data_IF_337410667565
#
_entry.id   IF_337410667565
#
_cell.length_a   1.000
_cell.length_b   1.000
_cell.length_c   1.000
_cell.angle_alpha   90.00
_cell.angle_beta   90.00
_cell.angle_gamma   90.00
#
_symmetry.space_group_name_H-M   'P 1'
#
loop_
_entity.id
_entity.type
_entity.pdbx_description
1 polymer ?
#
# COMPACT_ATOMS: atom_id res chain seq x y z
N UNK A 1 -28.83 -3.25 8.29
CA UNK A 1 -27.34 -3.38 9.37
C UNK A 1 -26.88 -4.35 8.58
N UNK A 2 -26.58 -5.25 8.47
CA UNK A 2 -26.38 -6.67 7.27
C UNK A 2 -25.52 -6.44 6.52
N UNK A 3 -26.38 -5.87 5.37
CA UNK A 3 -25.75 -5.31 4.38
C UNK A 3 -24.82 -4.79 3.74
N UNK A 4 -24.78 -4.11 4.94
CA UNK A 4 -23.55 -2.24 4.84
C UNK A 4 -22.74 -3.18 5.36
N UNK A 5 -22.76 -4.00 6.44
CA UNK A 5 -22.08 -4.66 6.89
C UNK A 5 -20.89 -5.60 6.15
N UNK A 6 -21.87 -6.03 5.70
CA UNK A 6 -20.99 -7.27 4.47
C UNK A 6 -20.40 -6.47 3.25
N UNK A 7 -21.41 -5.01 2.48
CA UNK A 7 -20.16 -4.42 1.64
C UNK A 7 -19.14 -3.36 1.83
N UNK A 8 -19.25 -3.23 3.49
CA UNK A 8 -17.49 -2.61 4.26
C UNK A 8 -16.24 -3.77 4.04
N UNK A 9 -16.81 -5.06 4.48
CA UNK A 9 -15.79 -6.32 4.37
C UNK A 9 -15.75 -6.76 3.17
N UNK A 10 -15.92 -5.94 2.04
CA UNK A 10 -15.82 -7.02 0.69
C UNK A 10 -14.23 -6.18 0.42
N UNK A 11 -13.66 -6.78 0.01
CA UNK A 11 -12.35 -6.96 -0.47
C UNK A 11 -12.31 -5.89 -1.82
N UNK A 12 -13.42 -5.95 -2.77
CA UNK A 12 -13.75 -5.03 -3.61
C UNK A 12 -13.96 -3.36 -2.48
N UNK A 13 -13.94 -3.28 -1.32
CA UNK A 13 -14.60 -1.48 -1.10
C UNK A 13 -13.46 -1.00 -0.37
N UNK A 14 -12.60 -2.02 -0.12
CA UNK A 14 -10.84 -2.09 0.41
C UNK A 14 -10.10 -1.28 -0.66
N UNK A 15 -10.37 -1.98 -1.77
CA UNK A 15 -9.52 -1.66 -3.34
C UNK A 15 -9.99 -0.28 -3.60
N UNK A 16 -11.22 0.12 -3.57
CA UNK A 16 -11.73 1.37 -3.97
C UNK A 16 -11.80 2.49 -3.12
N UNK A 17 -11.32 2.12 -1.15
CA UNK A 17 -10.99 3.47 0.06
C UNK A 17 -9.11 3.33 -0.57
N UNK A 18 -8.78 2.26 -1.24
CA UNK A 18 -7.32 2.97 -1.40
C UNK A 18 -7.24 3.24 -2.78
N UNK A 19 -7.52 3.34 -3.80
CA UNK A 19 -7.88 3.69 -5.09
C UNK A 19 -8.42 5.38 -5.33
N UNK A 20 -9.09 5.71 -4.18
CA UNK A 20 -9.68 7.05 -3.99
C UNK A 20 -8.94 7.60 -3.25
N UNK A 21 -8.41 6.90 -2.03
CA UNK A 21 -6.93 7.58 -1.43
C UNK A 21 -5.98 8.25 -2.31
N UNK A 22 -5.88 7.52 -2.82
CA UNK A 22 -4.25 6.93 -4.14
C UNK A 22 -4.35 7.74 -4.73
N UNK A 23 -5.75 8.57 -5.48
CA UNK A 23 -6.25 9.93 -6.44
C UNK A 23 -6.12 10.37 -5.84
N UNK A 24 -7.07 10.76 -4.83
CA UNK A 24 -7.30 12.28 -3.71
C UNK A 24 -5.57 12.68 -3.51
N UNK A 25 -4.75 11.55 -3.28
CA UNK A 25 -3.09 12.40 -3.43
C UNK A 25 -2.42 12.22 -4.27
N UNK A 26 -2.70 11.36 -6.03
CA UNK A 26 -2.18 12.32 -6.91
C UNK A 26 -2.61 13.86 -7.26
N UNK A 27 -4.07 13.93 -7.15
CA UNK A 27 -4.99 15.20 -7.36
C UNK A 27 -3.91 16.31 -6.69
N UNK A 28 -3.66 16.31 -4.70
CA UNK A 28 -3.09 17.24 -4.00
C UNK A 28 -1.91 17.78 -4.69
N UNK A 29 -1.11 16.96 -5.90
CA UNK A 29 0.21 17.29 -6.14
C UNK A 29 -0.02 17.76 -7.88
N UNK A 30 -1.21 18.19 -8.15
CA UNK A 30 -1.70 18.31 -9.51
C UNK A 30 -0.85 20.01 -9.81
N UNK A 31 -0.26 20.43 -10.43
CA UNK A 31 0.76 21.41 -11.00
C UNK A 31 -0.79 22.98 -11.05
N UNK A 32 -1.80 22.78 -10.94
CA UNK A 32 -3.29 23.69 -10.35
C UNK A 32 -3.24 23.44 -8.74
N UNK A 33 -2.80 22.53 -8.15
CA UNK A 33 -2.88 22.62 -6.42
C UNK A 33 -1.70 23.03 -5.95
N UNK A 34 -0.35 22.98 -6.46
CA UNK A 34 0.49 22.74 -5.70
C UNK A 34 1.52 23.45 -6.37
N UNK A 35 2.64 24.67 -6.06
CA UNK A 35 3.35 25.00 -6.77
C UNK A 35 4.91 24.17 -6.91
N UNK A 36 4.94 23.74 -8.41
CA UNK A 36 5.85 22.55 -8.92
C UNK A 36 7.40 22.50 -8.21
N UNK A 37 8.11 24.09 -7.77
CA UNK A 37 8.92 24.72 -7.36
C UNK A 37 8.93 24.77 -5.98
N UNK A 38 8.17 24.57 -4.85
CA UNK A 38 8.51 24.25 -3.57
C UNK A 38 9.56 23.38 -2.71
N UNK A 39 9.70 23.84 -1.62
CA UNK A 39 10.35 23.54 -1.21
C UNK A 39 9.99 21.79 -0.60
N UNK A 40 10.48 21.14 -1.01
CA UNK A 40 9.78 19.44 -0.54
C UNK A 40 9.45 19.49 1.19
N UNK A 41 8.27 18.62 1.26
CA UNK A 41 7.57 18.31 2.76
C UNK A 41 8.52 17.78 3.71
N UNK A 42 9.07 16.58 3.07
CA UNK A 42 9.77 15.65 3.44
C UNK A 42 11.26 14.81 2.46
N UNK A 43 12.21 14.54 3.13
CA UNK A 43 13.15 13.89 2.65
C UNK A 43 13.15 13.27 1.29
N UNK A 44 12.07 12.29 0.82
CA UNK A 44 11.89 11.60 0.15
C UNK A 44 11.12 12.78 -1.64
N UNK A 45 10.64 13.23 -0.90
CA UNK A 45 9.82 14.54 -1.86
C UNK A 45 10.84 15.40 -2.69
N UNK A 46 12.43 15.41 -2.12
CA UNK A 46 13.54 15.97 -2.44
C UNK A 46 14.11 15.09 -3.59
N UNK A 47 13.22 14.08 -4.07
CA UNK A 47 13.87 13.24 -5.15
C UNK A 47 13.69 13.61 -6.72
N UNK A 48 12.45 14.42 -6.38
CA UNK A 48 11.77 14.15 -7.69
C UNK A 48 10.37 15.41 -7.07
N UNK A 49 9.72 16.29 -8.49
CA UNK A 49 9.14 17.08 -8.24
C UNK A 49 7.27 17.13 -8.18
N UNK A 50 6.89 17.14 -7.01
CA UNK A 50 5.65 17.25 -6.84
C UNK A 50 4.92 16.24 -7.96
N UNK A 51 4.78 16.88 -9.41
CA UNK A 51 4.11 16.91 -10.25
C UNK A 51 4.64 15.17 -10.45
N UNK A 52 5.66 14.53 -10.27
CA UNK A 52 6.19 13.26 -10.67
C UNK A 52 5.49 12.38 -9.42
N UNK A 53 6.17 12.91 -7.98
CA UNK A 53 4.91 11.99 -7.11
C UNK A 53 3.44 11.54 -7.53
N UNK A 54 2.90 13.12 -7.76
CA UNK A 54 2.06 12.56 -8.41
C UNK A 54 1.55 11.81 -9.40
N UNK A 55 1.99 11.47 -10.17
CA UNK A 55 2.03 10.33 -11.16
C UNK A 55 2.27 9.25 -10.88
N UNK A 56 3.28 9.08 -9.86
CA UNK A 56 3.29 7.46 -8.76
C UNK A 56 2.31 6.94 -8.40
N UNK A 57 1.82 8.14 -7.56
CA UNK A 57 0.15 7.88 -6.83
C UNK A 57 -1.22 7.75 -8.01
N UNK A 58 -0.93 8.75 -9.08
CA UNK A 58 -2.00 8.17 -10.39
C UNK A 58 -1.85 7.14 -10.91
N UNK A 59 -0.54 6.26 -10.76
CA UNK A 59 0.08 4.86 -11.41
C UNK A 59 -1.00 3.80 -10.54
N UNK A 60 -0.52 3.87 -9.06
CA UNK A 60 -0.94 3.24 -8.15
C UNK A 60 -2.57 3.29 -7.79
N UNK A 61 -3.13 4.14 -7.88
CA UNK A 61 -4.31 4.81 -7.66
C UNK A 61 -5.49 3.97 -9.03
N UNK A 62 -4.21 3.53 -10.39
CA UNK A 62 -4.91 3.33 -11.61
C UNK A 62 -4.95 1.67 -11.36
N UNK A 63 -3.57 1.22 -10.97
CA UNK A 63 -3.44 -0.38 -10.84
C UNK A 63 -4.57 -1.17 -9.14
N UNK A 64 -4.45 -0.09 -8.27
CA UNK A 64 -5.48 -0.51 -7.58
C UNK A 64 -7.32 -0.70 -7.94
N UNK A 65 -7.29 0.39 -8.84
CA UNK A 65 -8.75 0.32 -9.94
C UNK A 65 -8.77 -1.04 -10.59
N UNK A 66 -7.62 -1.26 -11.47
CA UNK A 66 -7.39 -2.60 -12.31
C UNK A 66 -7.87 -3.55 -11.60
N UNK A 67 -7.24 -3.80 -10.16
CA UNK A 67 -7.03 -4.77 -9.32
C UNK A 67 -8.42 -5.66 -8.56
N UNK A 68 -9.48 -4.30 -9.09
CA UNK A 68 -10.90 -4.71 -8.65
C UNK A 68 -11.64 -5.19 -9.85
N UNK A 69 -11.13 -5.00 -11.09
CA UNK A 69 -11.52 -6.08 -11.79
C UNK A 69 -10.30 -7.28 -12.22
N UNK A 70 -9.58 -7.20 -12.00
CA UNK A 70 -8.35 -8.32 -11.85
C UNK A 70 -7.81 -8.56 -11.50
N UNK A 71 -8.36 -9.90 -10.16
CA UNK A 71 -7.88 -10.08 -8.43
C UNK A 71 -6.53 -10.41 -8.77
N UNK A 72 -5.98 -10.76 -9.68
CA UNK A 72 -4.52 -11.78 -10.04
C UNK A 72 -3.53 -10.58 -9.45
N UNK A 73 -4.04 -9.04 -9.80
CA UNK A 73 -3.19 -7.79 -9.35
C UNK A 73 -3.17 -7.27 -8.12
N UNK A 74 -4.39 -8.02 -7.42
CA UNK A 74 -4.50 -7.19 -5.84
C UNK A 74 -2.66 -7.74 -4.93
N UNK A 75 -2.29 -8.41 -5.07
CA UNK A 75 -0.75 -8.73 -4.13
C UNK A 75 -0.01 -7.35 -4.93
N UNK A 76 0.16 -7.03 -5.93
CA UNK A 76 1.19 -6.13 -6.67
C UNK A 76 0.30 -4.35 -6.41
N UNK A 77 -0.73 -4.40 -6.16
CA UNK A 77 -1.16 -3.14 -6.24
C UNK A 77 -1.50 -2.82 -5.15
N UNK A 78 -1.57 -3.64 -3.87
CA UNK A 78 -1.71 -3.68 -2.65
C UNK A 78 -0.27 -3.23 -1.94
N UNK A 79 0.35 -4.26 -2.25
CA UNK A 79 1.82 -4.22 -2.02
C UNK A 79 2.41 -2.73 -2.86
N UNK A 80 2.41 -1.92 -3.72
CA UNK A 80 2.86 -0.84 -4.24
C UNK A 80 2.24 0.49 -3.40
N UNK A 81 0.86 0.30 -2.34
CA UNK A 81 0.18 1.14 -1.89
C UNK A 81 0.54 1.02 -0.57
N UNK A 82 1.00 -0.31 0.10
CA UNK A 82 1.59 -0.11 1.13
C UNK A 82 2.68 0.05 1.54
N UNK A 83 3.70 -0.01 0.56
CA UNK A 83 5.46 -0.19 0.32
C UNK A 83 5.44 1.86 -0.10
N UNK A 84 4.09 2.30 -0.88
CA UNK A 84 4.54 4.10 -0.25
C UNK A 84 3.82 4.42 0.55
N UNK A 85 2.95 4.14 0.90
CA UNK A 85 2.57 4.47 2.49
C UNK A 85 3.72 4.71 3.56
N UNK A 86 4.24 3.16 3.16
CA UNK A 86 5.43 2.61 4.15
C UNK A 86 6.57 3.87 4.35
N UNK A 87 6.90 4.01 2.30
CA UNK A 87 8.21 4.99 2.42
C UNK A 87 7.77 6.13 2.90
N UNK A 88 6.70 6.96 2.97
CA UNK A 88 6.27 8.26 3.07
C UNK A 88 6.52 8.30 4.93
N UNK A 89 6.23 7.52 5.56
CA UNK A 89 6.38 7.26 6.98
C UNK A 89 7.85 7.08 7.31
N UNK A 90 8.71 6.56 7.07
CA UNK A 90 9.80 7.04 6.97
C UNK A 90 10.36 7.99 6.66
N UNK A 91 10.05 8.69 5.46
CA UNK A 91 10.66 9.72 5.41
C UNK A 91 10.40 11.10 5.89
N UNK A 92 8.96 11.06 6.97
CA UNK A 92 8.81 12.20 8.01
C UNK A 92 9.31 11.64 9.34
N UNK A 93 9.50 10.28 9.50
CA UNK A 93 10.06 10.10 10.76
C UNK A 93 11.70 10.39 10.47
N UNK A 94 12.40 10.45 9.54
CA UNK A 94 13.49 10.90 9.18
C UNK A 94 13.82 12.45 9.83
N UNK A 95 13.09 12.80 8.86
CA UNK A 95 13.16 15.09 9.26
C UNK A 95 12.62 14.77 10.60
N UNK A 96 12.21 13.80 11.34
CA UNK A 96 12.33 14.29 12.90
C UNK A 96 13.50 13.74 13.49
N UNK A 97 14.22 13.25 13.16
CA UNK A 97 15.57 12.24 13.35
C UNK A 97 16.48 13.21 13.10
N UNK A 98 16.67 13.98 12.21
CA UNK A 98 17.61 14.64 11.86
C UNK A 98 17.30 16.39 12.40
N UNK A 99 16.54 16.06 13.00
CA UNK A 99 15.68 17.90 13.55
C UNK A 99 15.22 18.91 12.34
N UNK A 100 15.11 18.76 11.44
CA UNK A 100 14.49 19.33 10.35
C UNK A 100 13.12 20.10 10.79
N UNK A 101 12.27 18.82 11.67
CA UNK A 101 10.90 19.29 11.64
C UNK A 101 10.59 18.03 13.10
N UNK A 102 10.53 18.93 14.51
CA UNK A 102 10.44 17.84 15.82
C UNK A 102 9.10 17.72 15.57
N UNK A 103 8.10 17.99 14.74
CA UNK A 103 6.69 17.43 14.61
C UNK A 103 6.26 16.10 13.31
N UNK A 104 7.21 15.93 12.31
CA UNK A 104 6.85 15.35 11.63
C UNK A 104 6.62 14.25 11.74
N UNK A 105 6.99 13.51 12.94
CA UNK A 105 6.58 12.21 13.37
C UNK A 105 5.26 12.00 13.28
N UNK A 106 4.02 13.25 14.04
CA UNK A 106 2.96 13.30 13.70
C UNK A 106 2.13 13.06 12.67
N UNK A 107 2.57 13.46 11.43
CA UNK A 107 2.30 13.31 9.89
C UNK A 107 2.93 11.34 9.81
N UNK A 108 3.72 11.10 10.21
CA UNK A 108 4.47 9.29 10.03
C UNK A 108 3.38 8.12 10.42
N UNK A 109 2.68 8.86 11.81
CA UNK A 109 1.65 7.87 12.07
C UNK A 109 1.24 7.42 11.21
N UNK A 110 0.15 8.41 11.20
CA UNK A 110 -0.86 8.49 9.81
C UNK A 110 -0.18 7.31 8.56
N UNK A 111 0.48 7.75 7.80
CA UNK A 111 1.28 6.69 7.31
C UNK A 111 1.73 5.55 7.48
N UNK A 112 2.34 5.38 8.54
CA UNK A 112 2.77 4.51 9.31
C UNK A 112 1.26 3.11 9.62
N UNK A 113 0.54 3.52 10.27
CA UNK A 113 -1.18 3.07 10.97
C UNK A 113 -1.85 3.06 9.56
N UNK A 114 -1.50 3.55 8.66
CA UNK A 114 -2.49 3.45 7.09
C UNK A 114 -1.70 2.11 6.43
N UNK A 115 -0.60 1.58 6.55
CA UNK A 115 0.49 0.79 6.04
C UNK A 115 0.31 -0.70 6.80
N UNK A 116 0.15 -0.21 7.77
CA UNK A 116 -0.51 -1.82 8.72
C UNK A 116 -1.87 -2.01 8.80
N UNK A 117 -2.41 -1.14 8.60
CA UNK A 117 -3.77 -1.44 8.66
C UNK A 117 -4.48 -2.11 7.55
N UNK A 118 -3.31 -1.99 6.24
CA UNK A 118 -4.06 -2.00 4.87
C UNK A 118 -3.14 -3.87 4.81
N UNK A 119 -2.26 -3.89 5.31
CA UNK A 119 -1.18 -4.98 5.46
C UNK A 119 -2.47 -6.36 6.31
N UNK A 120 -2.82 -5.51 7.25
CA UNK A 120 -4.33 -6.23 8.43
C UNK A 120 -5.20 -6.61 7.67
N UNK A 121 -5.69 -5.64 6.97
CA UNK A 121 -7.45 -6.35 6.17
C UNK A 121 -6.88 -6.83 4.96
N UNK A 122 -5.50 -7.01 4.25
CA UNK A 122 -5.92 -7.72 3.28
C UNK A 122 -5.35 -9.18 3.37
N UNK A 123 -4.09 -9.11 4.20
CA UNK A 123 -3.94 -10.22 4.58
C UNK A 123 -4.69 -11.55 5.03
N UNK A 124 -5.73 -11.09 5.91
CA UNK A 124 -7.21 -11.63 6.30
C UNK A 124 -8.09 -12.03 4.96
N UNK A 125 -7.60 -11.73 3.62
CA UNK A 125 -8.72 -12.05 2.88
C UNK A 125 -7.98 -13.31 1.88
N UNK A 126 -6.63 -13.58 2.22
CA UNK A 126 -5.89 -14.48 1.58
C UNK A 126 -6.03 -15.82 2.70
N UNK A 127 -6.46 -17.11 2.08
CA UNK A 127 -5.49 -18.19 3.07
C UNK A 127 -3.92 -17.98 2.49
N UNK A 128 -3.27 -18.57 4.65
CA UNK A 128 -2.55 -18.55 4.82
C UNK A 128 -1.75 -19.68 3.33
N UNK A 129 -0.37 -19.79 2.69
CA UNK A 129 -0.04 -20.46 1.98
C UNK A 129 0.37 -21.90 3.19
N UNK A 130 -0.06 -22.71 2.79
CA UNK A 130 0.27 -24.14 3.53
C UNK A 130 0.73 -24.69 2.81
N UNK A 131 2.20 -24.44 3.00
CA UNK A 131 3.36 -25.30 2.64
C UNK A 131 3.30 -26.74 3.39
N UNK A 132 2.36 -27.36 2.59
CA UNK A 132 2.54 -29.24 2.49
C UNK A 132 4.27 -29.34 2.54
N UNK A 133 4.62 -29.66 3.77
CA UNK A 133 6.34 -30.07 3.83
C UNK A 133 5.42 -31.83 3.88
N UNK A 134 5.58 -32.01 2.82
CA UNK A 134 5.17 -33.60 2.53
C UNK A 134 6.18 -34.62 2.63
N UNK A 135 5.80 -35.01 4.35
CA UNK A 135 6.19 -36.58 4.72
C UNK A 135 6.64 -37.19 3.56
N UNK A 136 8.27 -37.27 3.23
CA UNK A 136 8.45 -38.30 2.40
C UNK A 136 8.95 -39.67 3.24
N UNK A 137 7.57 -39.55 3.78
CA UNK A 137 8.19 -41.48 4.42
C UNK A 137 8.35 -42.16 2.55
N UNK A 138 9.57 -42.57 2.45
CA UNK A 138 9.85 -43.63 1.73
C UNK A 138 9.28 -44.83 2.25
N UNK A 139 8.39 -45.24 0.87
CA UNK A 139 7.60 -46.46 1.35
C UNK A 139 9.05 -47.82 1.06
N UNK A 140 8.71 -48.25 2.33
CA UNK A 140 9.71 -49.53 2.23
C UNK A 140 9.14 -50.49 1.50
N UNK A 141 8.28 -50.46 0.67
CA UNK A 141 7.50 -51.77 -0.32
C UNK A 141 8.30 -51.32 -1.84
N UNK A 142 9.09 -50.86 -2.00
CA UNK A 142 9.87 -51.12 -3.41
C UNK A 142 9.91 -52.63 -3.96
N UNK A 143 9.33 -53.34 -3.87
CA UNK A 143 8.86 -55.31 -4.22
C UNK A 143 9.30 -54.76 -5.74
N UNK A 144 10.44 -55.11 -6.56
CA UNK A 144 10.67 -55.51 -7.82
C UNK A 144 10.00 -56.99 -7.80
N UNK A 145 8.68 -57.27 -8.68
CA UNK A 145 8.49 -58.21 -9.35
C UNK A 145 9.51 -58.54 -10.68
#
# INVERSE_FOLDING_TARGET
MQFLGRAVRSTRAGLLILATSAMLRAWSYAPWQVDQQRNPVHWLESLTTPMVWGGVWAVIAFMLGVAIFCHRLIPIAVGLVVSMHAAWCLSFTWQTLIGESPRAWVTAISYGSTSLLVLWAFSRAYPTVRIDLGDRREDPRGGVD
#
